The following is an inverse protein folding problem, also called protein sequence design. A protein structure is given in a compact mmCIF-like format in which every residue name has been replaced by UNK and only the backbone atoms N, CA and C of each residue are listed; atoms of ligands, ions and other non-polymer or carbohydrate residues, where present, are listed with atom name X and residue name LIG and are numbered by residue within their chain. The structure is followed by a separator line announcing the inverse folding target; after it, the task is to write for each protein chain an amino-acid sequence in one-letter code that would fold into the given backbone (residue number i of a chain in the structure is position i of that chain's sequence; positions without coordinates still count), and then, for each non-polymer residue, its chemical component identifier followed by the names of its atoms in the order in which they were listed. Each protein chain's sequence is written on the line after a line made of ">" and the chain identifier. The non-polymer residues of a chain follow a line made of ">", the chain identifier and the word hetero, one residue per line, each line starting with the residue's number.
data_IF_585954982651
#
_entry.id   IF_585954982651
#
_cell.length_a   1.000
_cell.length_b   1.000
_cell.length_c   1.000
_cell.angle_alpha   90.00
_cell.angle_beta   90.00
_cell.angle_gamma   90.00
#
_symmetry.space_group_name_H-M   'P 1'
#
loop_
_entity.id
_entity.type
_entity.pdbx_description
1 polymer ?
#
# COMPACT_ATOMS: atom_id res chain seq x y z
N UNK A 1 -37.75 2.82 -9.47
CA UNK A 1 -36.39 3.11 -8.43
C UNK A 1 -35.20 1.76 -8.49
N UNK A 2 -34.47 3.46 -8.60
CA UNK A 2 -32.78 2.55 -9.11
C UNK A 2 -32.70 1.94 -7.58
N UNK A 3 -31.44 0.68 -7.75
CA UNK A 3 -30.52 0.85 -7.18
C UNK A 3 -29.52 -0.37 -7.56
N UNK A 4 -29.33 -0.11 -8.66
CA UNK A 4 -27.46 -0.76 -8.88
C UNK A 4 -26.46 -0.89 -7.93
N UNK A 5 -26.76 -1.73 -6.95
CA UNK A 5 -25.43 -2.59 -6.35
C UNK A 5 -24.42 -2.85 -7.34
N UNK A 6 -23.78 -1.88 -8.15
CA UNK A 6 -22.07 -2.54 -8.52
C UNK A 6 -21.68 -2.44 -7.36
N UNK A 7 -21.58 -3.32 -6.68
CA UNK A 7 -20.50 -4.03 -5.31
C UNK A 7 -19.16 -3.92 -6.05
N UNK A 8 -18.48 -2.64 -6.73
CA UNK A 8 -16.96 -2.62 -6.74
C UNK A 8 -16.12 -3.85 -5.86
N UNK A 9 -16.06 -5.16 -6.41
CA UNK A 9 -15.20 -5.65 -5.97
C UNK A 9 -13.89 -5.04 -5.87
N UNK A 10 -13.69 -4.66 -4.84
CA UNK A 10 -11.93 -4.56 -4.39
C UNK A 10 -11.71 -5.47 -4.34
N UNK A 11 -10.84 -6.12 -5.87
CA UNK A 11 -10.09 -7.24 -6.42
C UNK A 11 -8.83 -6.83 -5.18
N UNK A 12 -8.78 -7.71 -4.24
CA UNK A 12 -8.18 -7.45 -3.46
C UNK A 12 -7.01 -8.89 -3.88
N UNK A 13 -7.01 -8.78 -5.54
CA UNK A 13 -6.18 -10.00 -6.15
C UNK A 13 -4.46 -9.66 -5.97
N UNK A 14 -4.34 -9.76 -4.58
CA UNK A 14 -2.70 -9.76 -4.45
C UNK A 14 -2.71 -10.84 -3.86
N UNK A 15 -2.46 -12.37 -3.85
CA UNK A 15 -1.92 -13.21 -3.74
C UNK A 15 -0.91 -12.99 -2.19
N UNK A 16 -1.23 -14.35 -1.47
CA UNK A 16 -0.76 -14.97 -0.45
C UNK A 16 0.73 -15.25 -0.86
N UNK A 17 1.06 -14.07 -1.63
CA UNK A 17 2.45 -14.83 -1.54
C UNK A 17 3.14 -13.93 -0.31
N UNK A 18 3.58 -14.89 0.84
CA UNK A 18 4.63 -14.73 2.00
C UNK A 18 5.70 -13.65 1.20
N UNK A 19 5.47 -12.81 0.83
CA UNK A 19 6.45 -11.33 0.22
C UNK A 19 7.07 -10.91 1.69
N UNK A 20 8.18 -11.80 2.17
CA UNK A 20 8.76 -10.87 2.80
C UNK A 20 8.78 -9.66 2.71
N UNK A 21 7.93 -8.42 3.67
CA UNK A 21 8.02 -7.03 3.31
C UNK A 21 9.53 -6.70 3.89
N UNK A 22 10.14 -6.12 2.97
CA UNK A 22 11.50 -5.56 3.62
C UNK A 22 11.37 -4.19 3.73
N UNK A 23 10.92 -3.89 5.28
CA UNK A 23 11.01 -2.49 5.80
C UNK A 23 12.14 -1.51 5.03
N UNK A 24 13.49 -2.10 5.37
CA UNK A 24 14.30 -1.31 5.03
C UNK A 24 14.65 -0.80 3.37
N UNK A 25 14.06 -2.04 2.32
CA UNK A 25 13.85 -1.68 1.08
C UNK A 25 13.03 -0.94 0.97
N UNK A 26 11.58 -0.50 1.48
CA UNK A 26 10.80 0.25 1.29
C UNK A 26 11.06 1.64 1.97
N UNK A 27 11.62 1.95 2.88
CA UNK A 27 11.97 3.07 3.59
C UNK A 27 13.39 3.33 3.40
N UNK A 28 14.25 3.63 2.18
CA UNK A 28 15.59 3.67 2.46
C UNK A 28 16.39 5.23 3.29
N UNK A 29 17.20 4.72 3.22
CA UNK A 29 17.58 5.95 4.34
C UNK A 29 17.52 6.27 5.72
N UNK A 30 16.87 5.39 6.74
CA UNK A 30 16.61 5.16 7.93
C UNK A 30 17.96 4.58 8.95
N UNK A 31 18.36 5.26 9.55
CA UNK A 31 19.84 5.30 10.29
C UNK A 31 19.37 4.11 11.01
N UNK A 32 18.48 3.66 10.96
CA UNK A 32 18.12 2.14 11.65
C UNK A 32 17.72 1.34 11.20
N UNK A 33 17.76 0.01 11.50
CA UNK A 33 16.98 -1.30 10.79
C UNK A 33 15.60 -1.83 11.17
N UNK A 34 14.86 -1.27 10.25
CA UNK A 34 13.17 -0.94 10.48
C UNK A 34 12.46 -2.51 10.83
N UNK A 35 13.64 -3.42 10.07
CA UNK A 35 13.45 -5.06 9.88
C UNK A 35 13.56 -5.52 11.49
N UNK A 36 14.28 -4.81 12.04
CA UNK A 36 14.95 -5.69 13.34
C UNK A 36 14.04 -4.88 14.48
N UNK A 37 13.72 -3.21 14.21
CA UNK A 37 12.82 -3.05 14.96
C UNK A 37 11.51 -3.36 14.98
N UNK A 38 11.20 -3.60 13.63
CA UNK A 38 9.71 -4.31 13.78
C UNK A 38 10.17 -5.88 12.89
N UNK A 39 10.19 -6.98 13.94
CA UNK A 39 10.20 -7.94 13.12
C UNK A 39 8.78 -8.54 13.15
N UNK A 40 7.73 -8.08 13.38
CA UNK A 40 6.40 -8.47 13.61
C UNK A 40 5.65 -8.30 12.03
N UNK A 41 5.46 -9.68 11.72
CA UNK A 41 5.06 -9.50 10.26
C UNK A 41 3.52 -9.14 9.99
N UNK A 42 2.71 -8.65 11.15
CA UNK A 42 1.22 -7.98 10.62
C UNK A 42 1.96 -5.90 10.95
N UNK A 43 3.12 -5.81 11.45
CA UNK A 43 3.55 -4.04 11.66
C UNK A 43 4.16 -4.28 9.80
N UNK A 44 4.50 -5.20 9.58
CA UNK A 44 5.37 -5.13 8.33
C UNK A 44 4.70 -4.78 7.20
N UNK A 45 3.43 -5.81 7.15
CA UNK A 45 2.05 -5.28 6.17
C UNK A 45 1.84 -4.32 5.97
N UNK A 46 1.32 -3.73 7.77
CA UNK A 46 0.42 -2.71 7.55
C UNK A 46 1.21 -1.23 6.80
N UNK A 47 2.99 -1.05 7.53
CA UNK A 47 3.56 -0.16 6.92
C UNK A 47 3.66 -0.31 5.24
N UNK A 48 3.98 -1.52 4.64
CA UNK A 48 3.56 -1.50 3.11
C UNK A 48 2.15 -1.11 2.64
N UNK A 49 1.14 -1.52 2.88
CA UNK A 49 -0.46 -0.87 2.85
C UNK A 49 -0.32 0.21 2.76
N UNK A 50 0.23 0.62 3.87
CA UNK A 50 -0.09 2.51 4.32
C UNK A 50 1.28 3.08 3.08
N UNK A 51 2.16 2.45 2.58
CA UNK A 51 2.95 2.94 1.59
C UNK A 51 2.55 2.93 0.63
N UNK A 52 2.12 1.60 0.44
CA UNK A 52 0.92 1.75 -1.40
C UNK A 52 -0.11 2.77 -1.58
N UNK A 53 -0.73 2.68 0.00
CA UNK A 53 -2.54 3.43 -0.23
C UNK A 53 -2.00 5.17 -0.52
N UNK A 54 -0.90 6.25 -0.09
CA UNK A 54 -0.12 6.93 -0.39
C UNK A 54 0.12 7.38 -1.55
N UNK A 55 0.78 6.44 -2.56
CA UNK A 55 1.35 6.27 -3.69
C UNK A 55 0.38 6.20 -4.85
N UNK A 56 -1.06 5.53 -3.80
CA UNK A 56 -1.98 5.68 -5.10
C UNK A 56 -2.87 6.61 -5.15
N UNK A 57 -2.91 7.18 -3.82
CA UNK A 57 -3.76 8.83 -3.75
C UNK A 57 -2.37 10.04 -4.71
N UNK A 58 -1.36 9.90 -4.26
CA UNK A 58 -0.96 10.23 -5.05
C UNK A 58 -0.73 10.65 -6.25
N UNK A 59 -0.79 9.36 -7.20
CA UNK A 59 -1.09 9.29 -8.62
C UNK A 59 -2.08 9.69 -8.67
N UNK A 60 -3.35 9.38 -8.24
CA UNK A 60 -4.95 10.11 -8.32
C UNK A 60 -4.62 11.38 -8.40
N UNK A 61 -4.57 11.94 -7.56
CA UNK A 61 -4.21 13.82 -7.11
C UNK A 61 -3.26 13.80 -8.78
N UNK A 62 -2.32 13.22 -8.90
CA UNK A 62 -1.71 13.74 -10.27
C UNK A 62 -2.35 13.52 -11.54
N UNK A 63 -3.35 12.67 -11.55
CA UNK A 63 -4.38 12.50 -12.56
C UNK A 63 -4.95 13.51 -12.87
N UNK A 64 -5.98 14.14 -11.88
CA UNK A 64 -6.80 15.55 -11.77
C UNK A 64 -6.09 16.60 -12.24
N UNK A 65 -5.06 17.02 -11.97
CA UNK A 65 -4.20 17.73 -12.43
C UNK A 65 -3.61 17.54 -13.79
N UNK A 66 -4.02 16.74 -14.28
CA UNK A 66 -3.52 16.54 -15.79
C UNK A 66 -4.14 16.74 -16.63
N UNK A 67 -5.58 17.08 -16.30
CA UNK A 67 -6.73 17.78 -17.36
C UNK A 67 -6.60 19.09 -17.74
N UNK A 68 -6.12 20.03 -17.27
CA UNK A 68 -5.71 21.28 -17.67
C UNK A 68 -5.14 21.38 -18.45
#
# INVERSE_FOLDING_TARGET
>A
MEETENSQEIKTEDKEKRVEVDLNALFPGKEYDLNRLFPDEGTKKLLHEIRRNKRDIERFIKSLHLEE
#
